data_IF_397084720041
#
_entry.id   IF_397084720041
#
_cell.length_a   1.000
_cell.length_b   1.000
_cell.length_c   1.000
_cell.angle_alpha   90.00
_cell.angle_beta   90.00
_cell.angle_gamma   90.00
#
_symmetry.space_group_name_H-M   'P 1'
#
loop_
_entity.id
_entity.type
_entity.pdbx_description
1 polymer ?
#
# COMPACT_ATOMS: atom_id res chain seq x y z
N UNK A 1 -0.51 1.06 -1.85
CA UNK A 1 -1.26 2.74 -2.57
C UNK A 1 -1.38 3.59 -1.42
N UNK A 2 -2.08 3.70 -0.30
CA UNK A 2 -1.96 4.53 0.58
C UNK A 2 -1.10 5.37 1.21
N UNK A 3 0.22 4.94 1.00
CA UNK A 3 1.41 5.25 1.02
C UNK A 3 2.19 5.68 0.13
N UNK A 4 1.46 5.65 -0.71
CA UNK A 4 2.19 6.24 -2.23
C UNK A 4 1.25 7.76 -1.86
N UNK A 5 0.39 7.45 -1.96
CA UNK A 5 -0.68 8.54 -1.80
C UNK A 5 0.04 9.80 -0.93
N UNK A 6 0.31 9.09 0.32
CA UNK A 6 0.74 10.26 1.49
C UNK A 6 2.26 10.67 1.25
N UNK A 7 2.87 9.94 0.63
CA UNK A 7 4.18 10.23 0.09
C UNK A 7 4.25 11.12 -0.85
N UNK A 8 3.14 11.22 -1.96
CA UNK A 8 3.14 12.21 -3.22
C UNK A 8 2.65 13.63 -2.69
N UNK A 9 1.61 13.61 -1.65
CA UNK A 9 0.64 14.46 -1.01
C UNK A 9 2.08 15.67 -0.30
N UNK A 10 3.19 14.93 0.60
CA UNK A 10 3.94 15.48 1.52
C UNK A 10 4.89 15.56 0.35
N UNK A 11 5.22 15.33 -0.65
CA UNK A 11 6.19 16.02 -1.69
C UNK A 11 5.48 17.48 -2.23
N UNK A 12 4.51 17.46 -3.36
CA UNK A 12 3.54 18.11 -3.29
C UNK A 12 3.07 19.13 -2.75
N UNK A 13 2.44 19.11 -1.27
CA UNK A 13 2.28 19.79 -0.65
C UNK A 13 2.71 20.43 0.70
N UNK A 14 3.91 20.62 0.91
CA UNK A 14 4.85 20.29 2.41
C UNK A 14 4.19 21.35 3.22
N UNK A 15 4.23 22.40 2.83
CA UNK A 15 3.45 23.71 3.89
C UNK A 15 1.98 22.93 4.55
N UNK A 16 1.24 21.91 3.61
CA UNK A 16 0.28 21.95 4.33
C UNK A 16 0.03 20.52 4.81
N UNK A 17 1.49 20.08 5.35
CA UNK A 17 2.02 18.27 6.14
C UNK A 17 2.68 18.82 6.88
N UNK A 18 1.94 18.87 8.47
CA UNK A 18 2.59 18.09 9.44
C UNK A 18 3.94 17.65 9.76
N UNK A 19 3.46 16.46 9.19
CA UNK A 19 4.07 15.07 9.56
C UNK A 19 3.56 14.03 8.07
N UNK A 20 4.68 12.95 7.38
CA UNK A 20 3.24 12.09 6.95
C UNK A 20 4.40 10.88 7.82
N UNK A 21 3.45 9.72 7.77
CA UNK A 21 3.79 8.09 7.67
C UNK A 21 3.11 7.36 6.34
N UNK A 22 4.13 6.79 6.02
CA UNK A 22 4.35 6.26 4.92
C UNK A 22 4.75 4.50 5.22
N UNK A 23 3.36 3.73 5.34
CA UNK A 23 3.21 2.51 5.57
C UNK A 23 3.54 1.53 4.23
N UNK A 24 4.13 0.55 4.71
CA UNK A 24 3.90 -0.71 3.30
C UNK A 24 3.74 -0.26 2.01
N UNK A 25 4.75 0.61 1.53
CA UNK A 25 4.82 1.02 0.15
C UNK A 25 6.09 1.25 -0.23
N UNK A 26 6.02 1.79 -1.69
CA UNK A 26 7.40 1.33 -2.52
C UNK A 26 6.84 3.08 -3.15
N UNK A 27 8.30 3.92 -3.36
CA UNK A 27 8.51 4.83 -4.81
C UNK A 27 8.48 4.37 -5.54
N UNK A 28 8.82 3.44 -6.21
CA UNK A 28 9.24 2.77 -7.42
C UNK A 28 8.61 1.16 -7.38
N UNK A 29 7.76 0.86 -8.08
CA UNK A 29 7.49 -0.82 -8.26
C UNK A 29 8.57 -1.25 -9.33
N UNK A 30 9.19 -2.92 -8.65
CA UNK A 30 9.85 -3.36 -9.02
C UNK A 30 9.78 -4.08 -10.15
N UNK A 31 10.76 -5.04 -11.28
CA UNK A 31 10.30 -5.80 -12.00
C UNK A 31 8.88 -6.89 -11.82
N UNK A 32 9.48 -7.42 -10.40
CA UNK A 32 8.16 -8.82 -9.96
C UNK A 32 6.89 -8.42 -9.87
N UNK A 33 7.05 -7.09 -9.17
CA UNK A 33 5.67 -6.10 -8.89
C UNK A 33 4.73 -5.70 -10.02
N UNK A 34 5.20 -5.68 -11.07
CA UNK A 34 5.18 -5.13 -12.64
C UNK A 34 4.40 -6.38 -13.16
N UNK A 35 5.32 -7.66 -13.07
CA UNK A 35 4.79 -8.51 -13.37
C UNK A 35 3.40 -9.28 -13.14
N UNK A 36 3.13 -9.06 -11.99
CA UNK A 36 1.85 -9.77 -10.83
C UNK A 36 0.86 -8.78 -11.86
N UNK A 37 1.10 -7.54 -11.22
CA UNK A 37 -0.42 -6.28 -12.15
C UNK A 37 -0.15 -6.57 -13.29
N UNK A 38 0.73 -7.08 -14.31
CA UNK A 38 0.18 -6.80 -15.79
C UNK A 38 -0.15 -8.44 -16.32
N UNK A 39 0.04 -9.38 -15.36
CA UNK A 39 -0.86 -10.72 -15.60
C UNK A 39 -2.14 -10.42 -15.02
N UNK A 40 -2.04 -10.41 -13.70
CA UNK A 40 -3.60 -9.73 -13.23
C UNK A 40 -4.79 -8.56 -14.42
N UNK A 41 -4.22 -7.91 -15.00
CA UNK A 41 -4.58 -7.19 -15.92
C UNK A 41 -5.04 -7.75 -17.49
N UNK A 42 -4.08 -8.69 -17.67
CA UNK A 42 -4.54 -9.65 -18.81
C UNK A 42 -4.97 -10.47 -18.31
N UNK A 43 -5.70 -10.81 -17.40
CA UNK A 43 -6.33 -11.97 -17.04
C UNK A 43 -8.20 -11.14 -17.07
N UNK A 44 -8.06 -10.00 -16.74
CA UNK A 44 -9.02 -9.00 -17.12
C UNK A 44 -9.65 -8.70 -18.14
N UNK A 45 -8.81 -7.76 -19.16
CA UNK A 45 -9.63 -7.58 -20.77
C UNK A 45 -8.85 -8.92 -21.57
N UNK A 46 -8.40 -10.20 -21.58
CA UNK A 46 -8.76 -11.28 -22.17
C UNK A 46 -10.16 -12.18 -21.66
N UNK A 47 -10.81 -11.12 -20.62
CA UNK A 47 -12.40 -12.22 -20.37
C UNK A 47 -13.18 -11.65 -21.32
N UNK A 48 -13.87 -12.67 -22.23
CA UNK A 48 -14.81 -12.88 -23.18
C UNK A 48 -15.89 -11.17 -22.53
N UNK A 49 -15.95 -11.16 -21.02
CA UNK A 49 -17.23 -10.58 -20.63
C UNK A 49 -16.67 -8.81 -20.51
N UNK A 50 -15.39 -8.88 -20.89
CA UNK A 50 -14.70 -7.24 -20.76
C UNK A 50 -15.19 -6.50 -21.91
N UNK A 51 -15.72 -7.01 -23.51
CA UNK A 51 -16.07 -6.46 -23.85
C UNK A 51 -15.67 -5.12 -24.55
N UNK A 52 -13.97 -4.93 -24.44
CA UNK A 52 -13.05 -4.11 -24.83
C UNK A 52 -13.24 -2.40 -23.65
N UNK A 53 -13.68 -3.02 -22.35
CA UNK A 53 -13.98 -2.07 -21.45
C UNK A 53 -15.50 -1.49 -21.41
N UNK A 54 -16.20 -1.65 -22.26
CA UNK A 54 -17.69 -1.35 -22.49
C UNK A 54 -18.41 -2.55 -21.86
N UNK A 55 -18.42 -3.32 -21.04
CA UNK A 55 -18.88 -4.41 -20.55
C UNK A 55 -20.44 -3.95 -19.85
N UNK A 56 -20.76 -2.83 -19.24
CA UNK A 56 -21.71 -2.12 -18.55
C UNK A 56 -22.58 -1.45 -20.03
N UNK A 57 -22.04 -1.10 -21.31
CA UNK A 57 -23.05 -0.98 -22.10
C UNK A 57 -23.57 -2.22 -22.79
N UNK A 58 -22.56 -3.25 -22.77
CA UNK A 58 -23.23 -4.23 -23.83
C UNK A 58 -23.96 -5.57 -22.28
N UNK A 59 -24.23 -5.50 -21.48
CA UNK A 59 -24.67 -6.10 -20.62
C UNK A 59 -24.03 -6.96 -19.79
N UNK A 60 -22.30 -6.94 -19.88
CA UNK A 60 -21.78 -7.90 -19.41
C UNK A 60 -20.80 -8.00 -18.71
N UNK A 61 -20.15 -8.75 -17.99
CA UNK A 61 -18.93 -8.58 -16.76
C UNK A 61 -17.66 -9.41 -16.91
N UNK A 62 -16.20 -9.14 -17.07
CA UNK A 62 -15.78 -9.58 -16.92
C UNK A 62 -14.83 -10.43 -15.52
N UNK A 63 -16.07 -11.21 -14.59
CA UNK A 63 -16.33 -11.29 -13.30
C UNK A 63 -15.09 -12.69 -13.61
N UNK A 64 -14.67 -13.87 -14.60
CA UNK A 64 -14.19 -14.67 -14.26
C UNK A 64 -12.16 -13.96 -14.42
N UNK A 65 -12.26 -12.93 -15.41
CA UNK A 65 -10.86 -12.32 -15.26
C UNK A 65 -10.64 -11.60 -13.84
N UNK A 66 -11.47 -10.72 -13.24
CA UNK A 66 -11.26 -9.52 -12.23
C UNK A 66 -11.53 -10.79 -11.37
N UNK A 67 -11.78 -11.85 -10.99
CA UNK A 67 -11.83 -12.74 -9.92
C UNK A 67 -10.29 -13.64 -9.59
N UNK A 68 -9.74 -14.10 -10.82
CA UNK A 68 -8.45 -14.14 -11.22
C UNK A 68 -7.46 -13.34 -10.71
N UNK A 69 -7.47 -12.19 -11.02
CA UNK A 69 -6.67 -10.84 -11.18
C UNK A 69 -7.16 -10.70 -9.10
N UNK A 70 -8.13 -11.13 -8.39
CA UNK A 70 -8.18 -10.61 -6.79
C UNK A 70 -7.18 -12.19 -6.30
N UNK A 71 -7.73 -13.11 -7.02
CA UNK A 71 -7.15 -14.19 -6.13
C UNK A 71 -5.11 -14.54 -6.38
N UNK A 72 -4.91 -14.04 -7.62
CA UNK A 72 -2.99 -13.81 -7.58
C UNK A 72 -3.07 -12.74 -6.65
N UNK A 73 -3.80 -11.34 -6.94
CA UNK A 73 -2.63 -10.36 -5.85
C UNK A 73 -3.21 -10.99 -4.65
N UNK A 74 -4.18 -11.76 -4.16
CA UNK A 74 -4.48 -12.22 -2.26
C UNK A 74 -3.18 -13.12 -2.07
N UNK A 75 -2.71 -13.67 -3.49
CA UNK A 75 -1.36 -14.45 -2.89
C UNK A 75 -0.08 -13.26 -2.52
N UNK A 76 -0.24 -12.41 -3.07
CA UNK A 76 0.98 -11.43 -2.99
C UNK A 76 1.23 -10.43 -1.50
N UNK A 77 -0.53 -10.59 -0.49
CA UNK A 77 -0.61 -10.03 0.08
C UNK A 77 -0.25 -10.58 1.48
N UNK A 78 0.01 -12.10 1.46
CA UNK A 78 -0.07 -13.13 2.84
C UNK A 78 1.52 -13.04 2.67
N UNK A 79 2.28 -13.75 3.43
CA UNK A 79 3.32 -14.38 4.15
C UNK A 79 3.53 -16.01 3.73
N UNK A 80 4.44 -16.73 2.49
CA UNK A 80 4.86 -18.05 2.87
C UNK A 80 4.50 -18.60 3.96
N UNK A 81 4.98 -18.52 5.41
CA UNK A 81 4.45 -18.65 6.47
C UNK A 81 3.31 -18.82 7.17
N UNK A 82 2.63 -17.47 6.68
CA UNK A 82 1.27 -17.49 7.18
C UNK A 82 0.55 -18.35 6.34
N UNK A 83 0.68 -18.38 4.86
CA UNK A 83 0.02 -19.33 4.48
C UNK A 83 -0.19 -20.59 4.67
N UNK A 84 1.08 -21.08 5.21
CA UNK A 84 1.49 -22.52 5.83
C UNK A 84 0.84 -22.79 6.95
N UNK A 85 1.14 -21.92 7.86
CA UNK A 85 0.11 -21.95 9.08
C UNK A 85 -0.90 -22.35 8.74
N UNK A 86 -1.71 -21.28 8.62
CA UNK A 86 -3.35 -20.85 7.88
C UNK A 86 -3.83 -22.14 6.67
N UNK A 87 -3.73 -22.75 6.39
CA UNK A 87 -3.82 -23.53 5.37
C UNK A 87 -2.77 -25.06 5.66
N UNK A 88 -1.94 -24.94 5.39
CA UNK A 88 -1.03 -25.95 4.81
C UNK A 88 -1.39 -27.08 3.54
N UNK A 89 -1.23 -28.34 4.22
CA UNK A 89 -1.81 -28.99 2.90
C UNK A 89 -2.97 -29.78 3.17
N UNK A 90 -3.94 -29.07 3.93
CA UNK A 90 -5.46 -29.43 4.37
C UNK A 90 -6.26 -29.82 3.09
N UNK A 91 -7.26 -30.78 2.91
CA UNK A 91 -7.71 -30.99 1.86
C UNK A 91 -8.84 -30.22 2.53
N UNK A 92 -10.28 -29.59 1.47
CA UNK A 92 -11.48 -28.85 1.75
C UNK A 92 -12.58 -29.37 2.06
N UNK A 93 -12.25 -31.09 1.65
CA UNK A 93 -13.66 -32.08 1.93
C UNK A 93 -13.51 -33.51 2.66
N UNK A 94 -13.02 -33.20 3.99
CA UNK A 94 -12.50 -34.85 3.56
C UNK A 94 -11.18 -35.29 3.65
N UNK A 95 -10.54 -36.21 3.49
CA UNK A 95 -9.40 -36.93 3.12
C UNK A 95 -9.46 -37.70 1.63
N UNK A 96 -10.91 -37.38 0.94
CA UNK A 96 -11.04 -37.79 -0.34
C UNK A 96 -11.22 -36.63 -1.43
N UNK A 97 -9.69 -36.11 -1.33
CA UNK A 97 -9.23 -35.35 -2.72
C UNK A 97 -10.17 -36.08 -3.78
N UNK A 98 -10.81 -35.28 -5.19
CA UNK A 98 -11.17 -35.17 -6.53
C UNK A 98 -10.20 -35.71 -7.19
N UNK A 99 -9.06 -35.15 -6.99
CA UNK A 99 -7.85 -35.60 -7.77
C UNK A 99 -8.19 -35.08 -9.45
N UNK A 100 -8.80 -33.75 -9.49
CA UNK A 100 -9.41 -32.95 -10.59
C UNK A 100 -8.67 -31.54 -10.61
N UNK A 101 -9.10 -30.94 -11.84
CA UNK A 101 -8.31 -29.63 -11.48
C UNK A 101 -9.45 -28.31 -10.92
N UNK A 102 -10.70 -28.99 -10.00
CA UNK A 102 -11.46 -28.43 -9.38
C UNK A 102 -10.76 -28.00 -8.11
N UNK A 103 -11.03 -27.47 -7.01
CA UNK A 103 -11.01 -27.53 -5.37
C UNK A 103 -10.89 -28.48 -4.51
N UNK A 104 -9.93 -28.58 -4.61
CA UNK A 104 -8.98 -29.96 -3.08
C UNK A 104 -9.00 -29.51 -1.94
N UNK A 105 -7.67 -28.44 -2.16
CA UNK A 105 -7.53 -27.91 -0.76
C UNK A 105 -7.93 -26.88 -0.47
N UNK A 106 -7.37 -26.41 0.49
CA UNK A 106 -8.75 -25.20 2.04
C UNK A 106 -7.77 -23.68 1.32
N UNK A 107 -6.56 -23.94 0.66
CA UNK A 107 -5.93 -22.51 0.70
C UNK A 107 -6.83 -22.05 -1.34
N UNK A 108 -7.23 -23.33 -2.03
CA UNK A 108 -7.67 -23.14 -3.65
C UNK A 108 -9.19 -22.28 -2.87
N UNK A 109 -10.08 -23.53 -2.14
CA UNK A 109 -11.12 -22.53 -1.30
C UNK A 109 -11.40 -21.74 -0.98
N UNK A 110 -10.55 -21.08 -0.47
CA UNK A 110 -10.34 -20.11 0.03
C UNK A 110 -10.05 -18.83 -1.26
N UNK A 111 -9.03 -18.69 -1.97
CA UNK A 111 -8.74 -18.32 -2.94
C UNK A 111 -10.39 -17.82 -3.78
N UNK A 112 -10.79 -19.08 -4.26
CA UNK A 112 -11.80 -18.92 -5.01
C UNK A 112 -13.46 -17.90 -4.23
N UNK A 113 -13.14 -18.32 -2.97
CA UNK A 113 -14.35 -17.64 -2.13
C UNK A 113 -13.80 -16.03 -1.97
N UNK A 114 -12.74 -15.60 -1.94
CA UNK A 114 -12.07 -14.09 -1.67
C UNK A 114 -11.81 -13.58 -2.99
N UNK A 115 -12.02 -14.48 -4.28
CA UNK A 115 -12.33 -13.88 -5.33
C UNK A 115 -13.73 -13.40 -5.79
N UNK A 116 -14.98 -14.25 -5.52
CA UNK A 116 -16.39 -14.16 -5.73
C UNK A 116 -16.92 -13.02 -4.88
N UNK A 117 -16.24 -13.03 -3.39
CA UNK A 117 -16.80 -12.06 -2.53
C UNK A 117 -15.61 -10.47 -3.11
N UNK A 118 -15.09 -10.51 -4.00
CA UNK A 118 -14.63 -9.03 -4.50
C UNK A 118 -15.26 -8.89 -5.75
N UNK A 119 -16.25 -9.58 -6.62
CA UNK A 119 -16.88 -8.99 -7.72
C UNK A 119 -18.18 -8.18 -7.59
N UNK A 120 -18.41 -8.11 -5.91
CA UNK A 120 -19.47 -7.92 -5.37
C UNK A 120 -19.23 -6.09 -4.61
N UNK A 121 -18.18 -5.68 -4.81
CA UNK A 121 -17.83 -4.49 -4.05
C UNK A 121 -16.32 -3.55 -5.43
N UNK A 122 -16.15 -4.51 -6.77
CA UNK A 122 -14.60 -3.80 -7.01
C UNK A 122 -15.36 -3.74 -8.71
N UNK A 123 -14.71 -2.42 -8.93
CA UNK A 123 -15.09 -2.53 -10.80
C UNK A 123 -13.93 -3.13 -11.00
N UNK A 124 -13.91 -3.62 -12.38
CA UNK A 124 -12.94 -4.32 -13.42
C UNK A 124 -12.02 -2.82 -13.99
N UNK A 125 -12.72 -1.92 -14.84
CA UNK A 125 -12.06 -0.71 -15.08
C UNK A 125 -10.74 0.32 -13.90
N UNK A 126 -11.47 0.00 -12.33
CA UNK A 126 -11.13 0.59 -11.58
C UNK A 126 -9.67 0.01 -11.23
N UNK A 127 -9.95 -1.71 -11.47
CA UNK A 127 -8.66 -1.91 -10.74
C UNK A 127 -7.53 -1.98 -12.12
N UNK A 128 -8.03 -2.19 -13.31
CA UNK A 128 -6.93 -1.82 -14.27
C UNK A 128 -5.99 -0.40 -13.96
N UNK A 129 -6.79 0.56 -13.94
CA UNK A 129 -6.33 1.82 -13.84
C UNK A 129 -5.84 2.07 -12.42
N UNK A 130 -5.78 1.45 -11.56
CA UNK A 130 -5.43 1.77 -9.99
C UNK A 130 -3.84 0.86 -9.74
N UNK A 131 -4.05 -0.07 -10.47
CA UNK A 131 -3.03 -1.00 -10.68
C UNK A 131 -1.82 -0.54 -11.79
N UNK A 132 -2.24 0.21 -12.49
CA UNK A 132 -1.36 0.68 -13.72
C UNK A 132 -1.00 2.08 -13.14
N UNK A 133 -1.49 2.85 -12.80
CA UNK A 133 -1.26 4.35 -11.54
C UNK A 133 0.22 3.84 -10.80
N UNK A 134 -0.23 2.70 -9.80
CA UNK A 134 0.86 2.24 -9.35
C UNK A 134 2.12 2.14 -10.31
N UNK A 135 1.59 1.25 -10.79
CA UNK A 135 3.36 0.69 -12.25
C UNK A 135 4.17 1.86 -12.53
N UNK A 136 3.46 2.87 -12.52
CA UNK A 136 4.16 4.11 -12.98
C UNK A 136 4.89 5.20 -12.06
N UNK A 137 4.19 5.31 -10.54
CA UNK A 137 4.56 5.85 -9.36
C UNK A 137 6.06 5.75 -9.42
N UNK A 138 6.55 7.14 -9.26
CA UNK A 138 8.39 7.18 -9.25
C UNK A 138 8.40 8.71 -9.20
N UNK A 139 8.09 9.10 -7.59
CA UNK A 139 8.28 10.64 -7.44
C UNK A 139 9.12 11.07 -7.03
N UNK A 140 10.38 10.45 -7.45
CA UNK A 140 11.42 10.57 -7.11
C UNK A 140 12.27 10.71 -8.48
N UNK A 141 11.92 10.27 -9.66
CA UNK A 141 12.54 10.36 -11.15
C UNK A 141 13.13 11.56 -11.14
N UNK A 142 12.73 12.71 -10.63
CA UNK A 142 13.33 14.27 -10.72
C UNK A 142 14.44 14.37 -9.66
N UNK A 143 15.48 14.52 -9.82
CA UNK A 143 16.07 14.41 -8.18
C UNK A 143 15.89 15.50 -6.92
N UNK A 144 15.24 16.51 -6.88
CA UNK A 144 14.75 17.29 -5.79
C UNK A 144 13.55 17.20 -5.59
N UNK A 145 12.64 16.36 -5.75
CA UNK A 145 11.50 16.33 -5.32
C UNK A 145 10.73 16.37 -4.54
N UNK A 146 11.40 16.24 -3.18
CA UNK A 146 11.59 16.56 -1.55
C UNK A 146 12.39 17.53 -1.26
N UNK A 147 13.06 18.85 -1.94
CA UNK A 147 13.78 19.89 -1.17
C UNK A 147 12.77 20.35 -0.47
N UNK A 148 11.67 20.83 -0.99
CA UNK A 148 10.69 21.27 -0.61
C UNK A 148 10.05 20.91 0.94
N UNK A 149 9.70 20.15 0.99
CA UNK A 149 9.83 19.36 2.10
C UNK A 149 10.74 19.33 2.89
N UNK A 150 11.96 19.09 2.56
CA UNK A 150 13.07 18.96 3.35
C UNK A 150 13.21 21.17 3.88
N UNK A 151 12.88 21.38 3.31
CA UNK A 151 12.58 23.66 3.59
C UNK A 151 11.77 23.27 4.54
N UNK A 152 10.56 22.69 5.09
CA UNK A 152 9.41 22.76 5.96
C UNK A 152 9.54 21.95 7.09
N UNK A 153 10.64 21.30 6.96
CA UNK A 153 11.68 20.40 8.03
C UNK A 153 10.02 19.55 8.37
N UNK A 154 8.96 18.99 7.77
CA UNK A 154 8.10 18.40 8.48
C UNK A 154 8.54 16.88 7.90
N UNK A 155 8.54 16.20 9.25
CA UNK A 155 8.94 14.83 9.39
C UNK A 155 8.17 13.81 8.83
N UNK A 156 8.95 12.69 8.35
CA UNK A 156 8.51 11.36 7.69
C UNK A 156 8.74 10.04 8.71
N UNK A 157 7.93 9.48 9.05
CA UNK A 157 7.76 8.03 9.61
C UNK A 157 7.78 6.94 8.29
N UNK A 158 8.72 6.01 8.06
CA UNK A 158 8.69 4.89 7.15
C UNK A 158 8.89 3.50 7.90
N UNK A 159 7.71 2.69 7.40
CA UNK A 159 7.26 1.78 8.44
C UNK A 159 7.86 0.90 7.49
N UNK A 160 7.98 -0.57 7.41
CA UNK A 160 7.86 -1.85 6.53
C UNK A 160 7.59 -2.98 7.52
N UNK A 161 6.90 -4.07 7.14
CA UNK A 161 7.19 -5.42 7.85
C UNK A 161 7.58 -6.95 7.29
N UNK A 162 8.28 -7.31 8.55
CA UNK A 162 9.69 -8.13 7.59
C UNK A 162 9.86 -9.30 6.69
N UNK A 163 8.09 -9.65 7.05
CA UNK A 163 7.68 -10.72 5.96
C UNK A 163 6.87 -10.47 4.79
N UNK A 164 6.57 -8.96 4.62
CA UNK A 164 5.98 -8.40 3.35
C UNK A 164 7.17 -9.06 2.01
N UNK A 165 6.27 -9.34 1.20
CA UNK A 165 7.32 -9.41 -0.35
C UNK A 165 6.57 -8.91 -0.81
N UNK A 166 5.56 -7.94 -1.20
CA UNK A 166 4.94 -7.48 -2.20
C UNK A 166 5.71 -5.52 -2.35
N UNK A 167 5.81 -5.47 -0.99
CA UNK A 167 6.89 -4.41 -0.74
C UNK A 167 7.90 -4.48 0.58
N UNK A 168 8.75 -5.35 0.14
CA UNK A 168 9.85 -5.66 1.16
C UNK A 168 10.19 -4.74 2.07
N UNK A 169 10.99 -5.02 2.71
CA UNK A 169 11.78 -3.69 3.39
C UNK A 169 12.60 -2.64 2.33
N UNK A 170 13.29 -3.69 1.46
CA UNK A 170 14.13 -2.92 0.70
C UNK A 170 13.58 -1.45 -0.32
N UNK A 171 12.11 -1.72 -0.55
CA UNK A 171 10.86 -0.40 -0.86
C UNK A 171 11.26 0.74 -0.19
N UNK A 172 10.99 0.38 1.44
CA UNK A 172 11.25 0.95 2.10
C UNK A 172 11.85 2.06 2.50
N UNK A 173 13.37 0.74 2.90
CA UNK A 173 14.41 2.08 2.32
C UNK A 173 14.70 2.45 1.31
N UNK A 174 14.33 1.85 0.26
CA UNK A 174 15.09 3.33 -1.06
C UNK A 174 14.17 4.89 -0.57
N UNK A 175 12.49 4.52 -0.31
CA UNK A 175 12.04 5.93 0.28
C UNK A 175 12.83 7.06 0.94
N UNK A 176 13.31 5.70 2.02
CA UNK A 176 14.37 6.94 3.20
C UNK A 176 14.98 7.35 3.03
N UNK A 177 15.93 6.64 2.21
CA UNK A 177 17.73 6.96 1.48
C UNK A 177 17.39 8.25 0.73
N UNK A 178 16.28 8.08 -0.17
CA UNK A 178 16.12 9.38 -1.41
C UNK A 178 15.40 10.86 -0.32
N UNK A 179 14.59 10.47 1.10
CA UNK A 179 14.35 11.30 1.39
C UNK A 179 15.75 11.84 2.58
N UNK A 180 16.65 11.05 2.85
CA UNK A 180 17.70 11.42 3.89
C UNK A 180 18.65 12.16 2.66
N UNK A 181 18.74 12.08 1.65
CA UNK A 181 19.88 12.73 0.79
C UNK A 181 19.08 13.88 0.24
N UNK A 182 17.92 14.25 0.13
CA UNK A 182 17.46 15.77 0.36
C UNK A 182 17.30 16.29 1.82
N UNK A 183 17.95 15.70 2.77
CA UNK A 183 17.74 16.28 4.10
C UNK A 183 16.70 16.44 4.93
N UNK A 184 15.78 15.56 4.58
CA UNK A 184 14.32 15.22 4.78
C UNK A 184 14.34 14.93 6.30
N UNK A 185 13.83 15.47 7.39
CA UNK A 185 14.18 14.59 8.83
C UNK A 185 13.48 13.17 8.79
N UNK A 186 13.82 11.98 8.30
CA UNK A 186 13.36 10.92 8.62
C UNK A 186 13.29 9.76 9.52
N UNK A 187 12.59 8.97 10.33
CA UNK A 187 12.95 7.72 11.05
C UNK A 187 12.43 6.73 9.79
N UNK A 188 12.77 5.53 10.74
CA UNK A 188 12.79 4.01 9.66
C UNK A 188 12.38 2.95 10.93
N UNK A 189 11.48 2.21 10.62
CA UNK A 189 10.95 1.17 11.42
C UNK A 189 10.34 0.04 10.87
N UNK A 190 11.30 -1.12 10.68
CA UNK A 190 10.84 -2.17 10.51
C UNK A 190 9.85 -3.16 11.53
N UNK A 191 8.79 -3.67 11.64
CA UNK A 191 7.50 -4.50 12.21
C UNK A 191 7.79 -5.88 11.95
N UNK A 192 7.99 -6.89 12.94
CA UNK A 192 8.05 -8.04 12.78
C UNK A 192 6.75 -8.53 12.74
N UNK A 193 6.32 -9.14 11.58
CA UNK A 193 4.78 -9.55 11.49
C UNK A 193 4.53 -10.51 10.18
N UNK A 194 3.82 -11.96 11.11
CA UNK A 194 4.23 -13.20 10.14
C UNK A 194 3.09 -13.03 9.20
N UNK A 195 2.28 -12.06 8.61
CA UNK A 195 1.16 -11.53 8.20
C UNK A 195 1.55 -11.18 6.56
N UNK A 196 2.54 -10.87 6.28
CA UNK A 196 3.22 -10.02 5.10
C UNK A 196 2.66 -8.99 4.70
N UNK A 197 2.32 -8.70 3.40
CA UNK A 197 1.85 -7.11 3.43
C UNK A 197 0.44 -6.26 4.77
N UNK A 198 -0.42 -7.39 4.29
CA UNK A 198 -1.69 -7.41 5.08
C UNK A 198 -1.55 -6.97 6.49
N UNK A 199 -0.05 -7.09 7.20
CA UNK A 199 0.04 -6.66 8.42
C UNK A 199 -0.32 -5.41 8.46
N UNK A 200 -0.20 -4.11 7.89
CA UNK A 200 -0.22 -2.68 8.54
C UNK A 200 -2.40 -2.84 8.14
N UNK A 201 -3.10 -3.59 8.26
CA UNK A 201 -4.16 -4.06 8.26
C UNK A 201 -4.89 -4.46 9.67
N UNK A 202 -3.69 -5.07 10.48
CA UNK A 202 -3.65 -5.71 11.86
C UNK A 202 -3.37 -4.84 12.60
N UNK A 203 -4.29 -5.35 14.06
CA UNK A 203 -3.89 -5.09 15.28
C UNK A 203 -2.36 -5.61 15.69
N UNK A 204 -1.27 -4.62 15.57
CA UNK A 204 -0.07 -5.31 15.99
C UNK A 204 0.42 -4.17 17.07
N UNK A 205 0.55 -4.40 17.91
CA UNK A 205 1.30 -3.54 19.04
C UNK A 205 2.09 -2.55 18.99
N UNK A 206 3.47 -3.50 18.71
CA UNK A 206 4.77 -2.60 17.93
C UNK A 206 4.04 -1.80 16.87
N UNK A 207 3.41 -1.88 16.02
CA UNK A 207 3.33 -0.85 15.09
C UNK A 207 2.54 0.08 15.55
N UNK A 208 1.63 -0.20 15.89
CA UNK A 208 0.69 0.84 16.97
C UNK A 208 1.51 1.83 17.74
N UNK A 209 1.97 1.26 18.75
CA UNK A 209 2.79 1.99 20.00
C UNK A 209 3.74 2.73 18.80
N UNK A 210 4.72 2.35 17.42
CA UNK A 210 5.43 3.39 17.04
C UNK A 210 4.81 4.17 16.11
N UNK A 211 3.55 4.11 15.65
CA UNK A 211 2.97 5.23 14.53
C UNK A 211 2.44 6.45 16.12
N UNK A 212 1.85 5.65 17.31
CA UNK A 212 1.40 6.44 18.75
C UNK A 212 2.26 7.19 19.19
N UNK A 213 3.77 6.61 19.53
CA UNK A 213 4.96 7.41 19.54
C UNK A 213 4.92 9.02 18.87
N UNK A 214 5.08 8.47 16.94
CA UNK A 214 5.85 9.74 16.20
C UNK A 214 4.95 10.95 16.17
N UNK A 215 3.33 10.14 16.06
CA UNK A 215 2.16 11.28 16.34
C UNK A 215 2.35 12.10 17.90
N UNK A 216 2.14 11.62 18.91
CA UNK A 216 2.47 12.40 19.57
C UNK A 216 3.93 13.09 19.74
N UNK A 217 4.97 12.55 19.55
CA UNK A 217 5.97 13.67 19.32
C UNK A 217 5.85 15.13 18.47
N UNK A 218 5.33 14.40 16.98
CA UNK A 218 4.64 15.70 16.25
C UNK A 218 3.96 16.92 16.99
N UNK A 219 3.26 16.02 17.40
CA UNK A 219 2.25 17.31 18.15
C UNK A 219 2.29 17.73 19.28
N UNK A 220 3.58 17.33 20.08
CA UNK A 220 3.99 18.10 21.06
C UNK A 220 5.16 19.12 20.42
N UNK A 221 5.99 18.77 19.56
CA UNK A 221 6.85 19.77 19.17
C UNK A 221 6.23 20.48 18.48
N UNK A 222 4.93 20.49 17.46
CA UNK A 222 4.34 21.81 16.94
C UNK A 222 3.92 22.34 18.11
N UNK A 223 3.22 21.94 19.08
CA UNK A 223 2.45 23.01 20.48
C UNK A 223 3.50 23.59 20.98
N UNK A 224 5.14 23.06 21.31
CA UNK A 224 5.99 24.41 21.62
C UNK A 224 6.04 25.09 20.67
N UNK A 225 6.20 25.14 19.41
CA UNK A 225 6.28 25.82 18.36
C UNK A 225 5.72 26.71 17.80
N UNK A 226 3.88 27.15 18.16
CA UNK A 226 3.40 27.73 18.05
C UNK A 226 3.23 28.57 19.40
N UNK A 227 3.58 28.21 20.46
CA UNK A 227 3.46 28.89 21.57
C UNK A 227 5.13 29.87 21.83
N UNK A 228 5.65 29.67 20.91
CA UNK A 228 7.26 30.35 20.95
C UNK A 228 7.16 31.71 19.99
N UNK A 229 5.86 31.69 19.25
CA UNK A 229 6.08 32.78 18.42
C UNK A 229 4.95 33.30 18.87
N UNK A 230 5.28 34.81 19.55
CA UNK A 230 4.38 35.94 20.24
C UNK A 230 3.91 36.82 18.88
N UNK A 231 2.50 36.93 19.64
CA UNK A 231 1.90 37.87 18.29
C UNK A 231 2.27 38.81 18.39
N UNK A 232 2.47 38.95 16.79
CA UNK A 232 2.70 40.33 15.91
C UNK A 232 1.76 40.70 15.55
N UNK A 233 0.97 41.19 16.38
CA UNK A 233 -0.09 41.77 16.09
C UNK A 233 -0.64 42.59 17.28
N UNK A 234 -0.37 43.82 17.57
CA UNK A 234 -0.47 44.53 18.47
C UNK A 234 0.25 45.80 18.76
N UNK A 235 0.49 46.84 17.99
CA UNK A 235 1.63 48.08 18.21
C UNK A 235 1.30 48.78 16.75
N UNK A 236 0.15 49.80 17.29
CA UNK A 236 0.59 51.29 16.09
C UNK A 236 -0.48 51.36 15.04
N UNK A 237 -1.18 51.87 15.70
CA UNK A 237 -1.49 53.09 15.10
C UNK A 237 -2.64 54.02 15.77
N UNK A 238 -2.24 54.40 16.66
CA UNK A 238 -3.59 55.63 17.40
C UNK A 238 -2.42 56.63 17.47
N UNK A 239 -2.40 57.66 16.09
CA UNK A 239 -2.47 59.32 16.19
C UNK A 239 -2.50 59.89 14.91
#
# INVERSE_FOLDING_TARGET
MGGMQALQWALSFPEQVDSAVIIAASSRLNAQNIAFSAVARESIMRDPGFAGGRYLESGTSPDTGLSIARMMAHITYQSEAGMEEKFGRRYQFGEDARRGFGVDFAVESYLDHQGRVFLSRFDALSYLYLTRVMDYFDPFAEGDAAAALAAVGSPCLVLSFDTDWRFDTSHSRAIVRELERQRVPVSFREIRSPWGHDSFLLTIDDYHRTVTAFLRRVAYERAVRDRAVPDRAGEGNTR
#
